data_IF_137150902186
#
_entry.id   IF_137150902186
#
_cell.length_a   1.000
_cell.length_b   1.000
_cell.length_c   1.000
_cell.angle_alpha   90.00
_cell.angle_beta   90.00
_cell.angle_gamma   90.00
#
_symmetry.space_group_name_H-M   'P 1'
#
loop_
_entity.id
_entity.type
_entity.pdbx_description
1 polymer ?
#
# COMPACT_ATOMS: atom_id res chain seq x y z
N UNK A 1 8.13 -7.77 -4.71
CA UNK A 1 8.84 -7.27 -6.00
C UNK A 1 8.32 -6.41 -7.10
N UNK A 2 8.88 -5.85 -7.80
CA UNK A 2 8.49 -5.17 -9.11
C UNK A 2 7.80 -6.49 -9.80
N UNK A 3 6.38 -6.33 -10.85
CA UNK A 3 6.30 -7.41 -11.42
C UNK A 3 6.71 -7.88 -12.74
N UNK A 4 7.81 -7.10 -12.83
CA UNK A 4 8.99 -8.18 -14.21
C UNK A 4 9.69 -9.13 -13.53
N UNK A 5 10.34 -8.73 -12.41
CA UNK A 5 11.16 -9.64 -11.46
C UNK A 5 10.44 -11.17 -11.25
N UNK A 6 11.62 -11.59 -11.78
CA UNK A 6 11.49 -13.61 -11.90
C UNK A 6 10.77 -13.91 -10.81
N UNK A 7 9.06 -14.35 -10.87
CA UNK A 7 8.55 -14.94 -9.08
C UNK A 7 7.67 -14.14 -8.50
N UNK A 8 7.59 -13.06 -9.36
CA UNK A 8 6.56 -12.23 -9.17
C UNK A 8 5.22 -12.83 -9.04
N UNK A 9 4.50 -12.61 -7.40
CA UNK A 9 3.10 -13.17 -7.07
C UNK A 9 2.52 -11.83 -6.87
N UNK A 10 0.88 -12.31 -7.23
CA UNK A 10 -0.56 -11.31 -7.08
C UNK A 10 0.06 -11.17 -5.34
N UNK A 11 -0.44 -9.48 -5.14
CA UNK A 11 -0.93 -9.11 -4.07
C UNK A 11 -1.75 -8.41 -3.86
N UNK A 12 -2.97 -9.04 -3.49
CA UNK A 12 -4.69 -8.26 -3.31
C UNK A 12 -4.86 -7.23 -2.39
N UNK A 13 -4.92 -6.42 -2.19
CA UNK A 13 -5.06 -5.34 -1.29
C UNK A 13 -6.32 -4.21 -1.31
N UNK A 14 -7.15 -4.35 -0.12
CA UNK A 14 -7.86 -3.21 0.02
C UNK A 14 -8.04 -2.46 1.00
N UNK A 15 -8.40 -1.15 0.69
CA UNK A 15 -8.48 0.09 1.88
C UNK A 15 -10.00 0.24 2.29
N UNK A 16 -10.12 0.53 3.31
CA UNK A 16 -11.16 1.70 3.66
C UNK A 16 -10.99 2.61 4.16
N UNK A 17 -11.96 3.70 4.25
CA UNK A 17 -11.38 5.04 4.32
C UNK A 17 -12.69 5.91 4.52
N UNK A 18 -12.47 7.13 4.73
CA UNK A 18 -13.41 8.07 5.44
C UNK A 18 -14.03 9.05 3.60
N UNK A 19 -15.49 9.03 3.44
CA UNK A 19 -15.26 9.31 1.70
C UNK A 19 -15.28 10.88 2.16
N UNK A 20 -15.44 12.04 3.34
CA UNK A 20 -15.29 13.09 3.47
C UNK A 20 -14.19 13.57 3.25
N UNK A 21 -13.15 12.80 4.25
CA UNK A 21 -11.75 13.50 5.16
C UNK A 21 -11.01 12.75 4.14
N UNK A 22 -10.95 11.25 3.41
CA UNK A 22 -10.69 10.63 2.77
C UNK A 22 -9.43 10.13 3.63
N UNK A 23 -9.75 10.06 5.02
CA UNK A 23 -8.88 9.88 6.10
C UNK A 23 -8.76 7.80 6.23
N UNK A 24 -7.51 7.23 5.93
CA UNK A 24 -7.65 6.09 6.03
C UNK A 24 -8.31 5.12 7.39
N UNK A 25 -9.49 4.19 7.01
CA UNK A 25 -9.95 3.83 8.12
C UNK A 25 -9.34 2.27 8.45
N UNK A 26 -8.60 1.38 7.82
CA UNK A 26 -8.47 0.10 8.02
C UNK A 26 -7.76 -0.22 6.24
N UNK A 27 -7.01 -1.45 6.26
CA UNK A 27 -6.31 -2.16 5.11
C UNK A 27 -6.77 -3.65 5.41
N UNK A 28 -6.76 -4.21 4.52
CA UNK A 28 -6.40 -5.84 3.87
C UNK A 28 -5.76 -6.34 3.07
N UNK A 29 -4.99 -7.35 3.13
CA UNK A 29 -3.69 -7.30 2.14
C UNK A 29 -3.51 -8.80 2.27
N UNK A 30 -3.30 -9.94 1.26
CA UNK A 30 -3.52 -10.85 1.28
C UNK A 30 -2.42 -11.17 0.55
N UNK A 31 -1.52 -12.13 0.15
CA UNK A 31 -0.57 -12.40 -0.68
C UNK A 31 0.76 -13.33 0.42
N UNK A 32 1.69 -13.97 -0.53
CA UNK A 32 2.87 -14.84 0.08
C UNK A 32 3.81 -14.09 0.43
N UNK A 33 4.29 -13.05 -0.38
CA UNK A 33 5.35 -12.11 -0.16
C UNK A 33 5.22 -10.89 0.33
N UNK A 34 5.56 -10.25 1.32
CA UNK A 34 6.06 -8.68 1.20
C UNK A 34 4.44 -8.01 1.91
N UNK A 35 3.45 -8.86 2.50
CA UNK A 35 2.74 -8.76 2.96
C UNK A 35 2.90 -7.77 4.27
N UNK A 36 3.64 -8.52 5.47
CA UNK A 36 4.17 -7.56 6.14
C UNK A 36 4.41 -6.19 6.55
N UNK A 37 5.82 -6.49 5.47
CA UNK A 37 6.17 -4.73 4.91
C UNK A 37 5.04 -3.69 4.99
N UNK A 38 3.92 -4.08 4.15
CA UNK A 38 3.05 -3.08 3.57
C UNK A 38 2.01 -2.90 5.00
N UNK A 39 1.45 -3.84 6.23
CA UNK A 39 0.90 -4.08 7.18
C UNK A 39 1.65 -2.96 8.14
N UNK A 40 2.63 -2.69 7.82
CA UNK A 40 3.74 -2.04 9.04
C UNK A 40 3.51 -0.58 8.76
N UNK A 41 3.26 -0.21 7.54
CA UNK A 41 3.44 0.79 6.58
C UNK A 41 1.87 1.34 6.94
N UNK A 42 1.03 0.66 6.47
CA UNK A 42 -0.51 0.64 7.05
C UNK A 42 -0.64 1.18 8.71
N UNK A 43 -0.17 -0.11 9.47
CA UNK A 43 -0.58 0.53 10.64
C UNK A 43 0.18 1.49 11.43
N UNK A 44 1.36 2.10 10.90
CA UNK A 44 1.39 3.24 10.85
C UNK A 44 0.63 4.73 10.51
N UNK A 45 0.41 4.43 9.10
CA UNK A 45 -0.59 5.40 8.99
C UNK A 45 -1.80 5.53 9.68
N UNK A 46 -2.54 4.20 9.86
CA UNK A 46 -3.69 4.69 11.06
C UNK A 46 -3.23 5.14 12.02
N UNK A 47 -2.15 4.87 12.92
CA UNK A 47 -1.78 5.66 13.62
C UNK A 47 -1.69 6.85 13.94
N UNK A 48 -0.99 7.70 12.54
CA UNK A 48 -0.97 8.92 12.47
C UNK A 48 -2.07 9.46 11.88
N UNK A 49 -3.27 8.89 11.31
CA UNK A 49 -4.77 8.95 10.77
C UNK A 49 -4.40 10.02 9.63
N UNK A 50 -3.60 9.30 8.51
CA UNK A 50 -3.21 9.47 7.26
C UNK A 50 -4.53 9.44 6.33
N UNK A 51 -4.73 10.38 5.56
CA UNK A 51 -5.32 10.34 3.89
C UNK A 51 -5.06 9.10 3.08
N UNK A 52 -5.94 8.90 2.49
CA UNK A 52 -5.46 8.43 0.88
C UNK A 52 -4.39 9.45 0.03
N UNK A 53 -4.94 10.73 0.02
CA UNK A 53 -3.46 11.89 -0.36
C UNK A 53 -2.40 11.75 -0.19
N UNK A 54 -2.05 11.16 1.67
CA UNK A 54 -0.99 10.85 2.39
C UNK A 54 -0.27 9.80 1.92
N UNK A 55 -0.48 8.92 1.54
CA UNK A 55 -0.51 7.10 1.34
C UNK A 55 -0.06 7.40 0.04
N UNK A 56 -0.57 8.28 -1.28
CA UNK A 56 -0.06 8.34 -2.38
C UNK A 56 1.54 9.18 -2.45
N UNK A 57 1.90 9.88 -1.45
CA UNK A 57 2.41 10.71 -1.29
C UNK A 57 3.94 10.45 -0.61
N UNK A 58 3.58 9.02 0.28
CA UNK A 58 5.05 8.36 0.77
C UNK A 58 6.19 8.17 0.13
N UNK A 59 6.84 8.39 0.67
CA UNK A 59 8.25 8.25 0.08
C UNK A 59 9.07 7.00 0.54
N UNK A 60 8.57 5.72 0.01
CA UNK A 60 8.44 4.28 0.69
C UNK A 60 9.56 3.95 -0.37
N UNK A 61 10.69 2.84 0.19
CA UNK A 61 12.17 2.45 -0.15
C UNK A 61 11.82 1.28 -1.48
N UNK A 62 12.57 2.19 -2.62
CA UNK A 62 12.20 1.30 -3.96
C UNK A 62 13.20 0.36 -3.98
N UNK A 63 13.64 -0.72 -4.37
CA UNK A 63 14.45 -1.37 -5.55
C UNK A 63 13.52 -2.37 -5.78
N UNK A 64 14.16 -3.12 -7.13
CA UNK A 64 13.31 -3.76 -7.90
C UNK A 64 12.98 -5.39 -6.92
N UNK A 65 14.60 -5.96 -6.43
CA UNK A 65 14.18 -6.81 -5.46
C UNK A 65 13.39 -6.72 -3.95
N UNK A 66 12.35 -5.77 -4.02
CA UNK A 66 11.99 -5.62 -2.78
C UNK A 66 10.22 -4.93 -3.09
N UNK A 67 10.35 -3.75 -3.92
CA UNK A 67 9.55 -3.19 -4.48
C UNK A 67 9.69 -2.50 -6.21
N UNK A 68 8.07 -2.39 -6.52
CA UNK A 68 8.27 -1.35 -7.53
C UNK A 68 8.44 0.07 -7.68
N UNK A 69 8.68 0.89 -8.61
CA UNK A 69 8.69 2.59 -8.17
C UNK A 69 7.44 2.67 -7.80
N UNK A 70 6.20 2.18 -7.68
CA UNK A 70 4.97 2.29 -6.97
C UNK A 70 4.55 1.35 -6.26
N UNK A 71 4.85 1.73 -4.98
CA UNK A 71 4.79 0.68 -3.95
C UNK A 71 2.85 0.23 -3.79
N UNK A 72 2.53 -1.50 -3.68
CA UNK A 72 1.15 -1.81 -3.91
C UNK A 72 0.15 -1.05 -2.84
N UNK A 73 0.15 -0.46 -1.98
CA UNK A 73 0.19 0.99 -1.09
C UNK A 73 -0.49 2.03 -1.60
N UNK A 74 0.32 2.53 -2.14
CA UNK A 74 0.18 3.71 -3.14
C UNK A 74 -0.12 3.77 -4.43
N UNK A 75 -0.52 2.48 -5.47
CA UNK A 75 -1.52 1.85 -5.92
C UNK A 75 -2.63 1.81 -5.81
N UNK A 76 -2.94 1.23 -4.74
CA UNK A 76 -4.61 0.77 -4.09
C UNK A 76 -4.83 2.60 -3.47
N UNK A 77 -4.23 3.41 -3.16
CA UNK A 77 -4.61 4.47 -2.74
C UNK A 77 -5.46 5.45 -3.71
N UNK A 78 -4.31 5.41 -4.77
CA UNK A 78 -5.35 5.57 -6.26
C UNK A 78 -6.52 5.18 -7.12
N UNK A 79 -6.55 3.92 -6.63
CA UNK A 79 -8.13 3.28 -7.35
C UNK A 79 -8.93 3.63 -6.27
N UNK A 80 -9.65 4.99 -6.08
CA UNK A 80 -10.58 5.39 -5.39
C UNK A 80 -11.76 5.53 -6.51
N UNK A 81 -12.24 3.99 -5.58
CA UNK A 81 -13.87 3.57 -6.58
C UNK A 81 -14.93 3.32 -5.22
#
# INVERSE_FOLDING_TARGET
HATYYPGSEILTSRLMYQRHTEQLLGAQIIGKEGVDKRIDVLATALYHKMTMEDLENLDLAYAPPYNGVWDPVQQASRRRG
#
